data_IF_568495168987
#
_entry.id   IF_568495168987
#
_cell.length_a   1.000
_cell.length_b   1.000
_cell.length_c   1.000
_cell.angle_alpha   90.00
_cell.angle_beta   90.00
_cell.angle_gamma   90.00
#
_symmetry.space_group_name_H-M   'P 1'
#
loop_
_entity.id
_entity.type
_entity.pdbx_description
1 polymer ?
#
# COMPACT_ATOMS: atom_id res chain seq x y z
N UNK A 1 39.06 -38.41 33.38
CA UNK A 1 37.37 -38.21 33.45
C UNK A 1 37.07 -37.04 33.24
N UNK A 2 36.98 -35.89 32.38
CA UNK A 2 36.09 -34.76 32.85
C UNK A 2 35.78 -34.37 30.92
N UNK A 3 34.28 -34.06 31.33
CA UNK A 3 33.38 -33.93 29.68
C UNK A 3 33.55 -32.35 29.58
N UNK A 4 33.33 -32.65 28.30
CA UNK A 4 33.37 -31.28 27.33
C UNK A 4 32.29 -30.28 27.44
N UNK A 5 33.01 -28.88 27.57
CA UNK A 5 31.14 -28.25 27.27
C UNK A 5 30.38 -28.38 25.87
N UNK A 6 28.93 -29.37 26.53
CA UNK A 6 27.93 -28.75 25.51
C UNK A 6 27.82 -27.33 25.11
N UNK A 7 27.76 -27.12 23.71
CA UNK A 7 27.73 -25.71 23.01
C UNK A 7 26.07 -26.10 22.79
N UNK A 8 25.57 -25.21 23.72
CA UNK A 8 23.84 -24.90 23.40
C UNK A 8 23.38 -23.97 22.18
N UNK A 9 23.49 -24.66 21.41
CA UNK A 9 22.51 -24.18 20.17
C UNK A 9 21.15 -23.25 20.90
N UNK A 10 22.27 -21.56 20.73
CA UNK A 10 20.65 -20.79 20.71
C UNK A 10 19.96 -21.16 19.14
N UNK A 11 18.77 -21.42 19.18
CA UNK A 11 17.83 -20.97 17.94
C UNK A 11 17.95 -19.90 18.20
N UNK A 12 18.31 -18.97 17.91
CA UNK A 12 17.83 -17.71 17.21
C UNK A 12 16.27 -18.34 16.18
N UNK A 13 15.46 -17.38 17.68
CA UNK A 13 14.23 -17.22 16.76
C UNK A 13 13.83 -16.32 15.62
N UNK A 14 13.95 -16.76 13.95
CA UNK A 14 14.19 -15.94 13.19
C UNK A 14 12.73 -15.10 13.77
N UNK A 15 12.74 -14.04 13.86
CA UNK A 15 11.72 -12.79 13.96
C UNK A 15 11.33 -13.28 12.95
N UNK A 16 10.48 -13.97 12.07
CA UNK A 16 9.59 -13.77 10.75
C UNK A 16 9.44 -12.45 10.46
N UNK A 17 9.94 -11.68 9.74
CA UNK A 17 9.88 -10.15 9.37
C UNK A 17 8.96 -10.52 8.28
N UNK A 18 7.40 -10.76 8.60
CA UNK A 18 6.50 -10.87 7.04
C UNK A 18 6.41 -9.82 6.45
N UNK A 19 5.90 -9.98 5.33
CA UNK A 19 6.23 -9.35 4.17
C UNK A 19 5.28 -7.79 4.07
N UNK A 20 5.99 -6.80 3.47
CA UNK A 20 5.67 -5.68 3.53
C UNK A 20 4.25 -5.58 2.30
N UNK A 21 3.26 -5.35 3.04
CA UNK A 21 1.94 -5.24 2.42
C UNK A 21 1.38 -3.49 1.57
N UNK A 22 2.58 -3.36 0.78
CA UNK A 22 2.12 -2.88 -0.28
C UNK A 22 1.32 -3.04 -1.17
N UNK A 23 -0.46 -2.33 -0.97
CA UNK A 23 -1.10 -2.54 -1.94
C UNK A 23 -0.07 -2.21 -3.82
N UNK A 24 0.47 -3.47 -4.15
CA UNK A 24 0.44 -2.98 -5.89
C UNK A 24 -0.60 -3.93 -6.74
N UNK A 25 -1.12 -3.17 -7.51
CA UNK A 25 -2.28 -3.55 -8.45
C UNK A 25 -2.18 -4.96 -8.91
N UNK A 26 -3.05 -6.28 -8.62
CA UNK A 26 -3.16 -6.87 -9.69
C UNK A 26 -4.11 -6.82 -10.62
N UNK A 27 -4.32 -6.28 -12.03
CA UNK A 27 -5.77 -5.79 -11.94
C UNK A 27 -6.35 -7.56 -12.50
N UNK A 28 -7.65 -7.89 -11.82
CA UNK A 28 -7.90 -8.84 -12.41
C UNK A 28 -8.51 -9.23 -13.94
N UNK A 29 -7.25 -10.03 -14.47
CA UNK A 29 -7.31 -10.48 -15.81
C UNK A 29 -9.04 -10.75 -16.05
N UNK A 30 -10.20 -10.55 -16.03
CA UNK A 30 -10.95 -11.21 -16.47
C UNK A 30 -10.82 -11.40 -18.14
N UNK A 31 -10.14 -12.36 -18.64
CA UNK A 31 -9.35 -12.64 -19.74
C UNK A 31 -10.00 -11.87 -20.76
N UNK A 32 -9.84 -10.90 -21.32
CA UNK A 32 -10.64 -10.82 -22.80
C UNK A 32 -9.61 -9.35 -23.70
N UNK A 33 -8.52 -9.81 -24.00
CA UNK A 33 -7.67 -8.46 -24.97
C UNK A 33 -7.94 -7.90 -25.75
N UNK A 34 -9.48 -7.51 -26.32
CA UNK A 34 -9.76 -6.90 -27.40
C UNK A 34 -11.31 -6.04 -27.27
N UNK A 35 -11.15 -5.34 -26.33
CA UNK A 35 -12.23 -4.34 -25.94
C UNK A 35 -11.40 -2.89 -24.74
N UNK A 36 -11.12 -1.97 -26.05
CA UNK A 36 -10.95 -0.66 -24.91
C UNK A 36 -12.30 0.18 -24.73
N UNK A 37 -12.99 -0.47 -24.10
CA UNK A 37 -14.63 0.31 -23.68
C UNK A 37 -14.09 1.22 -22.50
N UNK A 38 -13.71 2.66 -22.37
CA UNK A 38 -14.36 3.67 -21.49
C UNK A 38 -15.48 3.11 -20.60
N UNK A 39 -16.00 2.09 -19.43
CA UNK A 39 -16.86 1.74 -19.44
C UNK A 39 -16.61 0.27 -18.22
N UNK A 40 -15.80 -0.09 -17.71
CA UNK A 40 -15.72 -1.39 -17.03
C UNK A 40 -15.27 -1.11 -15.48
N UNK A 41 -16.37 -1.48 -14.87
CA UNK A 41 -16.16 -2.13 -13.61
C UNK A 41 -15.03 -2.63 -12.84
N UNK A 42 -13.53 -2.15 -12.88
CA UNK A 42 -12.84 -3.45 -12.75
C UNK A 42 -12.43 -2.57 -10.86
N UNK A 43 -11.89 -4.14 -10.70
CA UNK A 43 -11.67 -4.47 -9.14
C UNK A 43 -10.21 -3.98 -8.94
N UNK A 44 -9.55 -3.38 -7.83
CA UNK A 44 -8.18 -2.91 -7.76
C UNK A 44 -8.21 -3.92 -6.22
N UNK A 45 -6.76 -4.97 -6.77
CA UNK A 45 -6.85 -5.80 -5.65
C UNK A 45 -4.83 -5.37 -4.92
N UNK A 46 -5.21 -5.63 -3.29
CA UNK A 46 -3.63 -5.50 -3.46
C UNK A 46 -2.57 -6.93 -3.50
N UNK A 47 -1.79 -6.80 -4.12
CA UNK A 47 -0.45 -8.15 -4.51
C UNK A 47 -0.35 -8.87 -3.35
N UNK A 48 -0.50 -8.63 -2.21
CA UNK A 48 -0.65 -9.17 -1.08
C UNK A 48 -1.73 -10.32 -1.19
N UNK A 49 -3.09 -10.14 -1.71
CA UNK A 49 -3.93 -10.59 -1.91
C UNK A 49 -5.57 -10.14 -2.83
N UNK A 50 -5.60 -11.41 -3.59
CA UNK A 50 -6.30 -11.10 -5.18
C UNK A 50 -8.04 -11.08 -4.37
N UNK A 51 -7.89 -11.90 -3.56
CA UNK A 51 -9.18 -12.57 -2.97
C UNK A 51 -9.47 -10.91 -2.50
N UNK A 52 -8.96 -10.05 -2.11
CA UNK A 52 -9.52 -8.21 -1.37
C UNK A 52 -9.76 -7.03 -2.64
N UNK A 53 -10.74 -6.12 -2.51
CA UNK A 53 -10.98 -5.15 -3.41
C UNK A 53 -11.04 -3.67 -2.68
N UNK A 54 -10.09 -3.01 -3.16
CA UNK A 54 -9.47 -1.44 -2.67
C UNK A 54 -11.80 -1.09 -2.76
N UNK A 55 -12.32 -0.51 -1.90
CA UNK A 55 -13.53 -0.21 -1.40
C UNK A 55 -13.66 1.28 -0.86
N UNK A 56 -14.51 1.67 -2.03
CA UNK A 56 -14.84 2.74 -0.63
C UNK A 56 -16.19 2.47 0.43
N UNK A 57 -15.60 3.13 1.79
CA UNK A 57 -16.77 2.81 2.77
C UNK A 57 -17.97 2.74 2.61
N UNK A 58 -18.21 4.67 2.02
CA UNK A 58 -19.56 4.88 1.26
C UNK A 58 -19.40 5.56 0.22
N UNK A 59 -20.46 6.11 -0.22
CA UNK A 59 -20.41 7.66 -1.30
C UNK A 59 -20.26 9.06 -1.06
N UNK A 60 -20.32 8.93 0.70
CA UNK A 60 -19.74 10.26 1.09
C UNK A 60 -18.63 10.78 0.44
N UNK A 61 -18.20 11.93 0.14
CA UNK A 61 -17.38 12.88 0.40
C UNK A 61 -16.56 12.44 1.99
N UNK A 62 -14.85 12.15 1.26
CA UNK A 62 -14.44 11.64 2.87
C UNK A 62 -15.29 10.64 3.20
N UNK A 63 -15.38 9.82 2.72
CA UNK A 63 -15.82 8.70 3.02
C UNK A 63 -14.30 7.67 2.62
N UNK A 64 -13.62 6.97 3.55
CA UNK A 64 -12.51 6.15 3.92
C UNK A 64 -12.06 5.37 2.56
N UNK A 65 -10.94 5.39 2.28
CA UNK A 65 -10.26 3.72 1.30
C UNK A 65 -10.02 2.87 1.96
N UNK A 66 -10.36 1.63 1.62
CA UNK A 66 -10.52 0.27 2.79
C UNK A 66 -10.02 -1.21 1.34
N UNK A 67 -9.71 -2.27 2.44
CA UNK A 67 -10.41 -3.20 1.18
C UNK A 67 -10.87 -4.26 2.21
N UNK A 68 -12.09 -4.41 0.88
CA UNK A 68 -13.00 -5.77 1.26
C UNK A 68 -12.68 -7.28 0.99
N UNK A 69 -13.69 -8.22 1.09
CA UNK A 69 -13.83 -9.17 0.16
C UNK A 69 -14.17 -8.85 -0.97
N UNK A 70 -13.77 -9.36 -2.59
CA UNK A 70 -14.18 -8.75 -3.59
C UNK A 70 -15.82 -9.44 -3.74
N UNK A 71 -16.96 -8.40 -4.35
CA UNK A 71 -18.21 -8.66 -4.30
C UNK A 71 -18.33 -8.40 -5.47
N UNK A 72 -18.99 -8.81 -6.47
CA UNK A 72 -19.84 -9.08 -7.57
C UNK A 72 -20.91 -8.43 -7.97
N UNK A 73 -20.08 -7.25 -8.77
CA UNK A 73 -21.42 -6.06 -9.12
C UNK A 73 -21.18 -4.99 -7.98
N UNK A 74 -20.35 -4.62 -7.39
CA UNK A 74 -20.56 -3.82 -5.87
C UNK A 74 -19.48 -2.35 -6.92
N UNK A 75 -20.48 -1.67 -6.67
CA UNK A 75 -20.01 0.19 -7.17
C UNK A 75 -19.20 0.63 -6.44
N UNK A 76 -18.99 0.28 -5.19
CA UNK A 76 -18.33 0.58 -3.92
C UNK A 76 -16.66 0.12 -4.32
N UNK A 77 -16.64 -1.35 -5.03
CA UNK A 77 -15.65 -1.71 -5.62
C UNK A 77 -14.82 -1.71 -6.85
N UNK A 78 -16.22 -0.90 -7.51
CA UNK A 78 -15.71 -0.33 -9.01
C UNK A 78 -15.16 0.85 -9.76
N UNK A 79 -13.79 0.37 -9.59
CA UNK A 79 -12.94 1.48 -10.35
C UNK A 79 -12.65 1.43 -11.68
N UNK A 80 -12.86 2.79 -11.79
CA UNK A 80 -12.41 2.91 -13.68
C UNK A 80 -11.31 4.33 -13.85
N UNK A 81 -10.25 4.05 -15.04
CA UNK A 81 -9.66 5.14 -14.98
C UNK A 81 -10.51 6.15 -15.90
N UNK A 82 -10.10 7.73 -15.32
CA UNK A 82 -10.50 8.63 -16.56
C UNK A 82 -9.11 9.62 -16.59
N UNK A 83 -8.35 9.71 -17.19
CA UNK A 83 -7.37 10.55 -17.62
C UNK A 83 -6.32 10.05 -16.82
N UNK A 84 -6.05 11.11 -15.64
CA UNK A 84 -5.32 10.69 -14.38
C UNK A 84 -6.20 10.14 -12.93
N UNK A 85 -7.30 10.34 -13.66
CA UNK A 85 -7.87 9.93 -12.22
C UNK A 85 -8.42 8.57 -12.12
N UNK A 86 -8.54 8.21 -10.46
CA UNK A 86 -9.13 6.52 -10.20
C UNK A 86 -10.36 7.13 -9.53
N UNK A 87 -11.69 6.46 -10.92
CA UNK A 87 -12.97 7.06 -9.95
C UNK A 87 -13.87 5.95 -9.71
N UNK A 88 -14.62 6.52 -8.91
CA UNK A 88 -15.73 5.53 -8.31
C UNK A 88 -17.35 5.82 -8.30
N UNK A 89 -18.26 5.50 -8.25
CA UNK A 89 -19.60 5.43 -8.09
C UNK A 89 -20.05 6.58 -9.22
N UNK A 90 -18.82 6.73 -10.12
CA UNK A 90 -19.14 7.86 -11.29
C UNK A 90 -18.70 9.41 -11.52
N UNK A 91 -18.70 10.17 -10.43
CA UNK A 91 -18.30 11.15 -10.00
C UNK A 91 -17.61 11.19 -8.83
N UNK A 92 -16.67 10.31 -7.99
CA UNK A 92 -16.14 10.59 -6.82
C UNK A 92 -14.38 9.95 -7.44
N UNK A 93 -13.35 10.42 -6.85
CA UNK A 93 -12.01 10.27 -7.25
C UNK A 93 -11.66 9.45 -6.09
N UNK A 94 -10.44 8.83 -6.35
CA UNK A 94 -9.43 8.36 -5.25
C UNK A 94 -8.56 9.60 -4.37
N UNK A 95 -8.58 10.05 -3.51
CA UNK A 95 -8.19 11.23 -3.28
C UNK A 95 -7.17 11.49 -2.00
N UNK A 96 -6.19 12.04 -2.23
CA UNK A 96 -5.35 12.37 -0.80
C UNK A 96 -5.91 13.09 0.20
N UNK A 97 -6.08 12.74 1.47
CA UNK A 97 -7.21 13.54 2.37
C UNK A 97 -6.11 14.99 2.39
N UNK A 98 -6.85 16.17 2.49
CA UNK A 98 -6.36 17.27 2.01
C UNK A 98 -5.06 17.47 1.43
N UNK A 99 -4.58 16.85 0.62
CA UNK A 99 -3.52 16.69 -0.30
C UNK A 99 -1.94 17.16 0.78
N UNK A 100 -2.12 16.54 1.80
CA UNK A 100 -1.11 16.32 2.93
C UNK A 100 0.07 15.64 2.13
N UNK A 101 1.52 15.57 1.78
CA UNK A 101 2.58 15.57 1.85
C UNK A 101 2.83 14.37 3.33
N UNK A 102 2.34 14.32 4.37
CA UNK A 102 2.42 13.56 5.46
C UNK A 102 2.65 12.28 4.80
N UNK A 103 3.56 11.53 5.55
CA UNK A 103 3.62 9.74 4.89
C UNK A 103 2.67 9.15 5.96
N UNK A 104 1.61 8.09 6.07
CA UNK A 104 0.80 7.77 6.38
C UNK A 104 -0.97 8.38 6.20
N UNK A 105 -0.39 9.73 5.12
CA UNK A 105 -2.17 10.37 5.38
C UNK A 105 -2.74 9.08 4.59
N UNK A 106 -3.99 8.95 5.10
CA UNK A 106 -5.17 8.05 4.39
C UNK A 106 -5.91 8.50 3.38
N UNK A 107 -6.20 7.68 2.37
CA UNK A 107 -6.96 8.16 1.24
C UNK A 107 -8.61 8.20 1.66
N UNK A 108 -8.86 8.46 1.24
CA UNK A 108 -10.60 8.95 0.76
C UNK A 108 -10.95 8.78 -0.60
N UNK A 109 -12.19 8.57 -0.37
CA UNK A 109 -12.95 9.34 -1.89
C UNK A 109 -13.79 10.66 -1.97
N UNK A 110 -13.51 11.69 -2.73
CA UNK A 110 -14.04 13.07 -2.66
C UNK A 110 -14.08 12.98 -4.44
N UNK A 111 -15.31 14.08 -4.23
CA UNK A 111 -16.01 14.94 -5.58
C UNK A 111 -14.61 14.95 -6.29
N UNK A 112 -15.02 14.64 -8.07
CA UNK A 112 -13.48 14.43 -8.85
C UNK A 112 -13.56 16.05 -9.50
N UNK A 113 -12.56 16.38 -8.93
CA UNK A 113 -12.17 18.04 -9.16
C UNK A 113 -11.25 17.85 -10.68
N UNK A 114 -11.21 19.19 -11.56
CA UNK A 114 -10.63 19.25 -12.51
C UNK A 114 -9.19 19.59 -12.30
N UNK A 115 -7.89 19.07 -12.25
CA UNK A 115 -6.49 19.50 -12.28
C UNK A 115 -6.31 19.78 -10.82
N UNK A 116 -7.32 18.65 -9.99
CA UNK A 116 -6.91 19.04 -8.36
C UNK A 116 -5.44 17.67 -8.51
N UNK A 117 -4.34 18.04 -7.63
CA UNK A 117 -3.28 17.29 -7.91
C UNK A 117 -3.63 16.01 -7.04
N UNK A 118 -3.99 16.18 -6.03
CA UNK A 118 -4.69 15.52 -4.82
C UNK A 118 -5.49 13.77 -4.75
N UNK A 119 -6.18 13.98 -6.71
CA UNK A 119 -6.42 13.16 -7.47
C UNK A 119 -6.06 12.45 -8.53
N UNK A 120 -4.68 12.26 -8.93
CA UNK A 120 -4.15 12.11 -9.61
C UNK A 120 -3.46 10.88 -9.60
N UNK A 121 -3.45 10.09 -10.36
CA UNK A 121 -2.46 8.68 -10.19
C UNK A 121 -2.14 8.42 -10.94
N UNK A 122 -0.77 8.05 -11.20
CA UNK A 122 -0.04 6.85 -12.10
C UNK A 122 -0.36 5.84 -11.97
N UNK A 123 -0.30 4.86 -12.82
CA UNK A 123 -0.60 3.58 -12.79
C UNK A 123 0.95 3.38 -13.31
N UNK A 124 1.81 2.10 -12.54
CA UNK A 124 3.07 1.86 -13.52
C UNK A 124 3.46 0.26 -13.15
N UNK A 125 3.19 -0.35 -14.09
CA UNK A 125 3.18 -1.92 -13.68
C UNK A 125 2.25 -2.19 -12.17
N UNK A 126 2.30 -2.82 -11.54
CA UNK A 126 1.78 -3.23 -10.89
C UNK A 126 1.51 -1.93 -9.18
N UNK A 127 2.03 -0.66 -9.37
CA UNK A 127 1.88 0.50 -8.60
C UNK A 127 1.01 1.56 -8.78
N UNK A 128 0.27 2.04 -8.05
CA UNK A 128 -0.46 3.21 -7.48
C UNK A 128 0.28 4.64 -7.34
N UNK A 129 0.89 5.13 -7.82
CA UNK A 129 1.50 6.55 -7.55
C UNK A 129 0.80 7.74 -7.38
N UNK A 130 0.97 8.67 -6.30
CA UNK A 130 0.51 9.65 -6.56
C UNK A 130 1.48 10.52 -7.27
N UNK A 131 0.52 11.23 -8.49
CA UNK A 131 1.43 11.47 -9.36
C UNK A 131 2.34 13.14 -9.07
N UNK A 132 3.41 12.86 -9.51
CA UNK A 132 4.26 14.03 -9.01
C UNK A 132 4.80 13.95 -7.79
N UNK A 133 4.58 13.19 -6.71
CA UNK A 133 5.48 12.43 -5.66
C UNK A 133 5.59 10.97 -5.78
N UNK A 134 6.72 10.72 -5.12
CA UNK A 134 7.39 9.47 -4.61
C UNK A 134 6.72 8.24 -3.78
N UNK A 135 5.82 9.18 -3.60
CA UNK A 135 4.90 8.15 -2.47
C UNK A 135 3.59 6.84 -3.59
N UNK A 136 3.24 5.86 -2.94
CA UNK A 136 2.59 4.73 -3.16
C UNK A 136 1.45 4.21 -2.50
N UNK A 137 0.42 3.90 -3.20
CA UNK A 137 -0.98 3.12 -2.17
C UNK A 137 -0.47 2.40 -0.97
N UNK A 138 -0.56 2.23 -0.26
CA UNK A 138 -0.21 0.76 0.53
C UNK A 138 -1.42 0.61 1.73
N UNK A 139 -1.39 -0.59 2.06
CA UNK A 139 -2.09 -0.89 3.04
C UNK A 139 -1.62 -0.86 4.56
N UNK A 140 -2.43 -0.41 5.42
CA UNK A 140 -1.73 0.20 6.94
C UNK A 140 -1.25 -1.48 7.39
N UNK A 141 0.17 -1.81 7.84
CA UNK A 141 0.80 -2.58 8.54
C UNK A 141 0.71 -3.97 7.37
N UNK A 142 0.36 -3.79 6.22
CA UNK A 142 0.33 -4.43 5.04
C UNK A 142 -0.41 -5.79 5.46
N UNK A 143 -1.84 -5.82 6.35
CA UNK A 143 -2.53 -6.34 6.42
C UNK A 143 -3.57 -6.53 5.78
N UNK A 144 -4.30 -7.87 5.58
CA UNK A 144 -5.21 -8.03 4.45
C UNK A 144 -6.59 -8.13 5.20
N UNK A 145 -7.05 -7.79 6.06
CA UNK A 145 -8.27 -7.96 6.91
C UNK A 145 -9.30 -7.24 5.95
N UNK A 146 -10.30 -7.61 6.48
CA UNK A 146 -11.30 -6.14 5.68
C UNK A 146 -11.71 -5.28 7.06
N UNK A 147 -11.80 -3.97 6.42
CA UNK A 147 -11.62 -2.79 6.72
C UNK A 147 -10.19 -2.00 7.56
N UNK A 148 -9.69 -2.99 6.09
CA UNK A 148 -8.40 -2.47 6.70
C UNK A 148 -7.93 -0.89 5.57
N UNK A 149 -7.50 0.31 6.32
CA UNK A 149 -7.59 1.36 5.23
C UNK A 149 -6.19 1.30 4.97
N UNK A 150 -6.45 2.11 3.92
CA UNK A 150 -5.36 2.50 2.65
C UNK A 150 -4.93 3.96 2.77
N UNK A 151 -3.29 3.99 2.70
CA UNK A 151 -2.75 4.62 2.83
C UNK A 151 -1.86 5.77 1.69
N UNK A 152 -1.02 7.10 1.82
CA UNK A 152 -0.09 7.47 0.98
C UNK A 152 0.89 6.89 1.34
N UNK A 153 1.97 5.84 1.16
CA UNK A 153 3.74 5.64 1.50
C UNK A 153 4.42 6.78 1.56
N UNK A 154 5.45 6.41 1.84
CA UNK A 154 6.57 7.85 1.54
C UNK A 154 6.96 7.34 0.84
N UNK A 155 8.14 7.81 0.14
CA UNK A 155 9.08 7.95 -0.94
C UNK A 155 10.00 6.18 -1.12
N UNK A 156 9.11 5.92 -2.14
CA UNK A 156 9.43 4.36 -2.11
C UNK A 156 11.00 4.25 -2.45
N UNK A 157 11.77 3.89 -2.34
CA UNK A 157 13.38 4.26 -2.71
C UNK A 157 13.60 3.03 -3.83
N UNK A 158 14.15 3.52 -5.12
CA UNK A 158 14.31 3.64 -6.28
C UNK A 158 14.99 1.24 -6.11
N UNK A 159 15.65 0.95 -5.11
CA UNK A 159 15.99 -0.31 -4.94
C UNK A 159 14.59 -1.24 -5.51
N UNK A 160 13.34 -1.03 -4.59
CA UNK A 160 12.13 -1.61 -4.59
C UNK A 160 11.39 -2.35 -5.99
N UNK A 161 11.74 -1.75 -7.00
CA UNK A 161 11.77 -2.01 -8.50
C UNK A 161 12.34 -3.25 -8.97
N UNK A 162 13.19 -4.07 -8.50
CA UNK A 162 13.64 -5.43 -9.25
C UNK A 162 13.96 -6.63 -8.59
N UNK A 163 14.36 -6.66 -7.26
CA UNK A 163 14.47 -7.46 -6.20
C UNK A 163 13.80 -7.69 -5.28
N UNK A 164 13.36 -9.19 -5.10
CA UNK A 164 13.09 -10.16 -4.00
C UNK A 164 12.73 -9.45 -2.46
N UNK A 165 12.72 -10.19 -1.48
CA UNK A 165 11.88 -9.76 -0.51
C UNK A 165 12.73 -8.54 0.20
N UNK A 166 11.65 -7.64 0.45
CA UNK A 166 11.64 -6.27 0.67
C UNK A 166 12.26 -5.99 1.84
N UNK A 167 13.43 -5.44 2.59
CA UNK A 167 13.48 -4.93 4.39
C UNK A 167 12.37 -3.91 4.17
N UNK A 168 11.42 -4.00 6.00
CA UNK A 168 10.55 -3.49 6.22
C UNK A 168 11.34 -1.64 6.29
N UNK A 169 10.23 -0.85 5.94
CA UNK A 169 10.03 0.13 6.33
C UNK A 169 8.94 0.51 7.89
N UNK A 170 8.97 0.08 8.83
CA UNK A 170 8.03 0.40 10.20
C UNK A 170 8.10 1.69 9.81
N UNK A 171 6.60 2.11 8.71
CA UNK A 171 5.61 3.16 8.98
C UNK A 171 4.45 2.91 10.31
N UNK A 172 5.54 2.90 11.21
CA UNK A 172 4.22 3.09 12.62
C UNK A 172 3.93 4.35 12.58
N UNK A 173 2.70 4.34 12.96
CA UNK A 173 1.63 5.69 13.06
C UNK A 173 1.94 5.36 14.52
N UNK A 174 3.19 6.34 15.62
CA UNK A 174 3.17 6.91 16.64
C UNK A 174 4.02 5.31 17.54
N UNK A 175 5.29 4.73 17.25
CA UNK A 175 5.57 4.37 18.16
C UNK A 175 6.74 5.16 18.75
N UNK A 176 7.40 5.74 20.05
CA UNK A 176 8.47 6.75 20.14
C UNK A 176 9.46 5.63 20.44
N UNK A 177 10.40 6.41 19.52
CA UNK A 177 11.82 5.47 19.76
C UNK A 177 12.01 4.14 20.77
N UNK A 178 11.71 2.91 20.23
CA UNK A 178 12.79 1.90 20.79
C UNK A 178 13.55 1.36 19.86
N UNK A 179 14.42 1.31 19.91
CA UNK A 179 15.93 0.72 19.62
C UNK A 179 17.05 2.45 19.40
N UNK A 180 17.46 2.83 20.65
CA UNK A 180 18.44 3.52 20.75
C UNK A 180 19.61 2.75 20.37
N UNK A 181 20.44 2.26 19.25
CA UNK A 181 21.40 1.36 18.94
C UNK A 181 22.02 2.35 17.71
N UNK A 182 22.42 3.42 18.00
CA UNK A 182 23.93 4.51 17.75
C UNK A 182 24.88 3.35 17.94
N UNK A 183 25.12 2.60 17.06
CA UNK A 183 26.86 2.16 17.11
C UNK A 183 27.78 3.30 17.09
N UNK A 184 28.41 3.17 17.98
CA UNK A 184 29.90 4.02 18.65
C UNK A 184 30.83 2.79 18.34
N UNK A 185 31.38 2.14 17.44
CA UNK A 185 32.67 1.25 16.90
C UNK A 185 33.92 2.88 16.93
N UNK A 186 34.52 3.18 18.28
CA UNK A 186 35.20 3.97 18.25
C UNK A 186 36.59 2.90 18.77
N UNK A 187 37.42 2.62 17.88
CA UNK A 187 39.10 1.98 17.69
C UNK A 187 39.50 3.34 18.96
N UNK A 188 40.09 2.90 20.14
CA UNK A 188 41.40 3.46 20.78
C UNK A 188 42.16 2.85 21.65
N UNK A 189 43.61 2.59 20.75
CA UNK A 189 44.50 1.51 21.66
C UNK A 189 44.41 2.21 23.29
N UNK A 190 44.85 1.02 23.80
CA UNK A 190 45.74 0.55 24.97
C UNK A 190 45.69 -0.92 25.28
#
# INVERSE_FOLDING_TARGET
MFRHPIFSSLLAASVAWGRSGLVRFSSATTSDPTTTTSGTIAFIHPTANAAKCLSAASNADGAAVEIEDCVSGSTSQGWTTSGSNLQIFGDKCLDVTNGMTTDGTLLQIWTCATGDTNQMWTISGSTIQWTGHSSCLDLTNGVTTDGNIVYKSGPVPAELTNSGPRRRYNHAILQPDLDNKFSFDFLLHL
#
